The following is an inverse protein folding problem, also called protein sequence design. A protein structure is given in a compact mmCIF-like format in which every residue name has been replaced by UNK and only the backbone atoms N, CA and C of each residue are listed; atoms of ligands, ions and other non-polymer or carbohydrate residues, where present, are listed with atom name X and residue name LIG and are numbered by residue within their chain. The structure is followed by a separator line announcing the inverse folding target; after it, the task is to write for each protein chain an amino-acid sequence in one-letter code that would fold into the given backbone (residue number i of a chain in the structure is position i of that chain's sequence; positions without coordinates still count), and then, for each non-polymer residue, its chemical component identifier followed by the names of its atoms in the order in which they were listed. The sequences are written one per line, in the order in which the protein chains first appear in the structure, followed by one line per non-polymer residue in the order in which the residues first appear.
data_IF_406779694433
#
_entry.id   IF_406779694433
#
_cell.length_a   1.000
_cell.length_b   1.000
_cell.length_c   1.000
_cell.angle_alpha   90.00
_cell.angle_beta   90.00
_cell.angle_gamma   90.00
#
_symmetry.space_group_name_H-M   'P 1'
#
loop_
_entity.id
_entity.type
_entity.pdbx_description
1 polymer ?
#
# COMPACT_ATOMS: atom_id res chain seq x y z
N UNK A 1 -5.00 22.26 -22.28
CA UNK A 1 -6.48 23.16 -23.27
C UNK A 1 -6.25 24.37 -23.18
N UNK A 2 -5.90 25.27 -22.26
CA UNK A 2 -6.20 26.53 -22.55
C UNK A 2 -4.60 26.97 -22.56
N UNK A 3 -4.03 26.42 -22.42
CA UNK A 3 -2.07 26.71 -23.16
C UNK A 3 -2.43 26.63 -24.75
N UNK A 4 -2.69 25.56 -25.10
CA UNK A 4 -2.70 25.35 -27.00
C UNK A 4 -3.57 26.84 -27.37
N UNK A 5 -4.84 26.85 -26.52
CA UNK A 5 -5.43 28.44 -27.60
C UNK A 5 -4.42 29.46 -27.19
N UNK A 6 -3.76 29.86 -25.83
CA UNK A 6 -2.62 30.85 -25.77
C UNK A 6 -1.88 31.07 -26.19
N UNK A 7 -1.01 29.75 -26.63
CA UNK A 7 0.11 30.13 -27.52
C UNK A 7 -0.11 30.07 -29.06
N UNK A 8 -1.66 29.43 -29.69
CA UNK A 8 -1.32 29.65 -30.75
C UNK A 8 -2.26 31.11 -31.01
N UNK A 9 -2.72 32.08 -30.41
CA UNK A 9 -3.47 33.55 -30.64
C UNK A 9 -2.10 34.10 -29.78
N UNK A 10 -0.83 33.81 -29.67
CA UNK A 10 0.24 34.49 -29.14
C UNK A 10 0.83 34.25 -30.13
N UNK A 11 1.15 32.61 -30.89
CA UNK A 11 1.63 32.80 -32.40
C UNK A 11 1.02 33.36 -33.38
N UNK A 12 -0.04 33.78 -33.48
CA UNK A 12 -0.86 34.16 -34.31
C UNK A 12 -0.73 35.70 -34.42
N UNK A 13 -0.92 36.68 -33.01
CA UNK A 13 -0.45 37.84 -33.21
C UNK A 13 0.71 37.93 -33.34
N UNK A 14 2.20 37.68 -32.71
CA UNK A 14 3.52 37.65 -32.95
C UNK A 14 4.14 37.12 -34.54
N UNK A 15 3.35 36.14 -35.06
CA UNK A 15 3.84 35.89 -36.63
C UNK A 15 3.83 36.94 -37.84
N UNK A 16 3.20 38.33 -36.98
CA UNK A 16 3.26 39.38 -37.98
C UNK A 16 4.24 40.47 -37.90
N UNK A 17 4.68 39.99 -36.77
CA UNK A 17 6.64 41.46 -36.54
C UNK A 17 7.74 40.16 -36.50
N UNK A 18 8.58 40.41 -37.22
CA UNK A 18 9.62 40.07 -37.53
C UNK A 18 10.59 39.89 -36.71
N UNK A 19 10.32 40.79 -35.25
CA UNK A 19 11.01 40.54 -33.72
C UNK A 19 10.83 39.81 -33.14
N UNK A 20 10.45 38.37 -32.87
CA UNK A 20 10.85 37.92 -31.64
C UNK A 20 11.02 38.76 -30.73
N UNK A 21 10.60 39.36 -29.04
CA UNK A 21 11.29 40.01 -28.25
C UNK A 21 11.67 38.82 -27.56
N UNK A 22 12.61 39.21 -26.87
CA UNK A 22 13.72 38.19 -26.27
C UNK A 22 12.88 38.18 -24.51
N UNK A 23 11.60 38.59 -24.37
CA UNK A 23 10.78 38.56 -23.70
C UNK A 23 9.44 37.47 -23.84
N UNK A 24 9.22 37.48 -25.27
CA UNK A 24 8.33 36.22 -25.51
C UNK A 24 8.98 35.10 -25.57
N UNK A 25 10.68 35.12 -26.17
CA UNK A 25 10.77 33.78 -26.03
C UNK A 25 11.05 33.02 -24.27
N UNK A 26 11.32 34.04 -23.24
CA UNK A 26 11.74 34.05 -21.84
C UNK A 26 10.10 33.11 -21.56
N UNK A 27 9.09 33.90 -21.89
CA UNK A 27 7.67 33.58 -21.34
C UNK A 27 7.04 32.11 -22.24
N UNK A 28 7.66 32.23 -23.04
CA UNK A 28 7.59 30.65 -23.71
C UNK A 28 8.24 29.45 -23.17
N UNK A 29 9.66 29.82 -22.54
CA UNK A 29 10.14 28.43 -22.04
C UNK A 29 9.53 28.40 -20.59
N UNK A 30 9.71 29.64 -19.90
CA UNK A 30 9.28 29.40 -18.44
C UNK A 30 7.92 28.62 -18.56
N UNK A 31 6.49 29.29 -18.99
CA UNK A 31 5.53 28.35 -19.50
C UNK A 31 5.49 26.85 -19.94
N UNK A 32 6.39 26.43 -21.15
CA UNK A 32 6.74 25.01 -20.92
C UNK A 32 6.93 24.38 -19.62
N UNK A 33 7.84 24.94 -18.97
CA UNK A 33 8.67 24.68 -17.87
C UNK A 33 7.52 24.11 -17.01
N UNK A 34 6.70 24.96 -16.59
CA UNK A 34 5.84 25.41 -15.27
C UNK A 34 4.62 24.04 -16.00
N UNK A 35 4.63 24.05 -17.20
CA UNK A 35 3.21 22.98 -17.77
C UNK A 35 3.54 21.69 -17.47
N UNK A 36 5.16 21.82 -17.81
CA UNK A 36 5.81 20.52 -17.57
C UNK A 36 5.01 19.68 -16.61
N UNK A 37 5.70 20.38 -15.51
CA UNK A 37 5.66 20.25 -14.09
C UNK A 37 4.53 20.05 -13.55
N UNK A 38 3.43 20.93 -13.34
CA UNK A 38 2.19 20.74 -13.29
C UNK A 38 1.26 19.87 -13.86
N UNK A 39 1.65 19.25 -15.38
CA UNK A 39 0.97 18.34 -15.83
C UNK A 39 1.80 16.67 -14.78
N UNK A 40 2.67 17.01 -14.87
CA UNK A 40 3.36 15.80 -14.11
C UNK A 40 2.26 15.37 -12.89
N UNK A 41 2.64 16.82 -11.82
CA UNK A 41 1.84 16.40 -10.56
C UNK A 41 0.79 16.21 -10.79
N UNK A 42 -0.13 16.95 -11.92
CA UNK A 42 -1.70 16.38 -11.70
C UNK A 42 -2.20 14.76 -12.56
N UNK A 43 -1.56 14.75 -13.60
CA UNK A 43 -1.45 13.05 -13.88
C UNK A 43 -1.60 12.02 -12.91
N UNK A 44 -0.28 12.63 -12.21
CA UNK A 44 0.33 11.61 -10.58
C UNK A 44 -1.17 11.73 -9.61
N UNK A 45 -1.81 12.49 -9.56
CA UNK A 45 -3.26 12.86 -8.61
C UNK A 45 -4.12 12.22 -9.29
N UNK A 46 -4.36 12.33 -10.57
CA UNK A 46 -5.11 11.57 -10.74
C UNK A 46 -5.22 10.26 -11.09
N UNK A 47 -4.42 9.62 -10.88
CA UNK A 47 -3.97 8.82 -10.85
C UNK A 47 -4.44 8.04 -9.24
N UNK A 48 -3.94 8.78 -8.48
CA UNK A 48 -4.60 8.47 -6.93
C UNK A 48 -6.34 8.50 -6.58
N UNK A 49 -6.81 9.44 -7.38
CA UNK A 49 -7.67 9.87 -7.41
C UNK A 49 -8.27 8.60 -7.92
N UNK A 50 -7.92 7.75 -8.80
CA UNK A 50 -8.52 6.67 -9.75
C UNK A 50 -8.57 5.21 -9.17
N UNK A 51 -7.51 5.25 -7.79
CA UNK A 51 -7.47 3.99 -7.22
C UNK A 51 -7.88 4.22 -5.75
N UNK A 52 -8.62 4.86 -5.60
CA UNK A 52 -9.41 5.66 -4.15
C UNK A 52 -8.34 5.43 -3.35
N UNK A 53 -7.28 6.14 -3.38
CA UNK A 53 -5.67 6.61 -2.66
C UNK A 53 -5.18 8.03 -2.25
N UNK A 54 -5.06 8.19 -1.28
CA UNK A 54 -3.96 9.52 -0.93
C UNK A 54 -2.67 9.59 -1.41
N UNK A 55 -2.08 10.42 -1.19
CA UNK A 55 -0.07 10.57 -1.28
C UNK A 55 0.22 9.39 0.16
N UNK A 56 -0.56 10.08 1.08
CA UNK A 56 0.48 8.71 1.72
C UNK A 56 -0.11 7.80 2.38
N UNK A 57 -0.97 7.23 1.50
CA UNK A 57 -0.95 5.91 1.68
C UNK A 57 -0.87 5.06 0.48
N UNK A 58 -0.49 5.72 -0.75
CA UNK A 58 0.14 5.25 -1.96
C UNK A 58 1.78 5.38 -0.74
N UNK A 59 2.68 5.94 -0.26
CA UNK A 59 3.61 5.69 0.03
C UNK A 59 3.94 4.43 0.83
N UNK A 60 3.05 4.35 1.57
CA UNK A 60 2.88 3.00 2.64
C UNK A 60 2.78 1.87 1.76
N UNK A 61 2.13 2.35 0.96
CA UNK A 61 1.72 0.95 -0.12
C UNK A 61 2.83 0.46 -0.72
N UNK A 62 3.84 1.50 -1.46
CA UNK A 62 5.05 0.78 -2.01
C UNK A 62 5.89 0.36 -1.11
N UNK A 63 6.50 1.30 0.24
CA UNK A 63 6.84 0.40 0.93
C UNK A 63 6.63 -0.80 1.39
N UNK A 64 5.54 -1.16 1.40
CA UNK A 64 4.76 -2.57 1.66
C UNK A 64 5.35 -3.34 0.53
N UNK A 65 4.98 -3.20 -0.61
CA UNK A 65 5.14 -3.88 -2.00
C UNK A 65 6.60 -4.27 -1.73
N UNK A 66 7.28 -3.32 -1.65
CA UNK A 66 8.94 -3.65 -1.97
C UNK A 66 8.88 -4.76 -1.07
N UNK A 67 8.77 -4.93 0.03
CA UNK A 67 8.97 -5.77 1.40
C UNK A 67 8.34 -6.92 1.59
N UNK A 68 7.19 -7.31 0.39
CA UNK A 68 5.92 -8.34 0.17
C UNK A 68 6.78 -9.68 0.34
N UNK A 69 7.81 -9.89 -0.38
CA UNK A 69 8.44 -11.30 -0.86
C UNK A 69 8.91 -12.01 0.31
N UNK A 70 8.98 -10.96 1.73
CA UNK A 70 9.42 -11.66 3.09
C UNK A 70 8.29 -12.00 3.62
N UNK A 71 6.92 -11.25 3.22
CA UNK A 71 6.15 -11.44 4.16
C UNK A 71 5.11 -12.65 3.67
N UNK A 72 5.39 -12.92 2.25
CA UNK A 72 4.67 -14.25 1.78
C UNK A 72 5.48 -15.54 1.90
N UNK A 73 6.63 -15.24 2.07
CA UNK A 73 7.97 -16.70 2.73
C UNK A 73 6.88 -16.79 4.06
N UNK A 74 7.26 -15.91 4.75
CA UNK A 74 6.97 -15.56 6.40
C UNK A 74 5.69 -16.09 6.98
N UNK A 75 4.44 -15.91 5.90
CA UNK A 75 3.08 -16.39 6.31
C UNK A 75 3.05 -17.97 5.47
N UNK A 76 3.53 -18.46 4.10
CA UNK A 76 3.92 -19.53 4.67
C UNK A 76 4.49 -20.39 5.07
N UNK A 77 5.42 -19.86 5.96
CA UNK A 77 6.31 -20.67 7.24
C UNK A 77 5.43 -20.87 8.50
N UNK A 78 4.75 -19.91 8.30
CA UNK A 78 4.08 -19.60 9.69
C UNK A 78 2.81 -20.70 9.44
N UNK A 79 2.52 -20.75 8.75
CA UNK A 79 0.67 -21.40 8.26
C UNK A 79 1.43 -23.07 8.11
N UNK A 80 2.64 -23.28 7.63
CA UNK A 80 3.29 -24.27 7.56
C UNK A 80 3.19 -25.64 9.10
N UNK A 81 4.05 -24.45 9.96
CA UNK A 81 4.68 -24.63 10.82
C UNK A 81 3.14 -24.88 12.07
N UNK A 82 1.98 -23.76 12.51
CA UNK A 82 0.86 -24.17 13.10
C UNK A 82 -0.02 -25.37 11.92
N UNK A 83 0.55 -25.70 11.09
CA UNK A 83 -0.26 -26.93 10.74
C UNK A 83 0.41 -28.15 11.13
N UNK A 84 1.66 -28.49 11.68
CA UNK A 84 2.26 -29.00 11.80
C UNK A 84 2.14 -29.15 13.34
N UNK A 85 2.39 -28.05 14.11
CA UNK A 85 2.23 -28.64 15.98
C UNK A 85 1.42 -29.01 16.21
N UNK A 86 0.01 -29.24 15.77
CA UNK A 86 -0.83 -30.21 16.33
C UNK A 86 -0.95 -31.51 16.14
N UNK A 87 -0.19 -31.74 14.84
CA UNK A 87 -0.06 -33.07 14.69
C UNK A 87 1.54 -33.91 15.49
N UNK A 88 2.27 -33.08 15.41
CA UNK A 88 4.22 -33.23 15.86
C UNK A 88 3.89 -33.26 17.37
N UNK A 89 3.35 -32.53 18.05
CA UNK A 89 2.95 -32.34 19.34
C UNK A 89 2.07 -33.96 19.74
N UNK A 90 1.29 -33.92 19.29
CA UNK A 90 0.68 -35.21 19.32
C UNK A 90 1.34 -36.17 19.27
N UNK A 91 2.22 -36.57 18.24
CA UNK A 91 3.08 -37.55 17.88
C UNK A 91 3.76 -37.76 19.22
N UNK A 92 4.67 -36.70 19.20
CA UNK A 92 6.00 -36.52 20.77
C UNK A 92 4.99 -37.20 22.11
N UNK A 93 4.21 -36.54 22.35
CA UNK A 93 3.21 -37.16 23.54
C UNK A 93 3.03 -38.65 23.65
N UNK A 94 2.96 -39.56 22.45
CA UNK A 94 3.02 -40.57 22.18
C UNK A 94 4.05 -41.49 22.41
N UNK A 95 5.56 -40.95 22.05
CA UNK A 95 6.56 -41.23 22.12
C UNK A 95 6.91 -40.76 23.23
N UNK A 96 6.64 -40.24 24.55
CA UNK A 96 7.02 -40.01 25.38
C UNK A 96 6.63 -40.46 26.49
N UNK A 97 5.72 -41.80 26.39
CA UNK A 97 4.56 -42.51 26.61
C UNK A 97 5.75 -44.18 26.62
N UNK A 98 6.63 -44.10 26.25
CA UNK A 98 7.41 -45.01 25.50
C UNK A 98 8.58 -45.04 25.94
N UNK A 99 9.32 -43.76 25.89
CA UNK A 99 10.85 -43.50 26.33
C UNK A 99 11.53 -43.07 27.40
N UNK A 100 10.50 -43.56 28.63
CA UNK A 100 11.11 -43.31 29.86
C UNK A 100 12.44 -44.25 30.47
N UNK A 101 13.50 -44.02 29.81
CA UNK A 101 14.66 -44.81 30.04
C UNK A 101 15.83 -44.63 29.59
N UNK A 102 15.82 -43.26 28.60
CA UNK A 102 16.89 -42.97 28.14
C UNK A 102 17.34 -41.40 28.10
N UNK A 103 17.46 -40.75 29.12
CA UNK A 103 17.48 -39.17 29.08
C UNK A 103 18.52 -38.74 29.37
N UNK A 104 19.61 -38.93 30.11
CA UNK A 104 21.04 -38.06 30.29
C UNK A 104 21.63 -37.13 29.19
N UNK A 105 21.66 -38.53 28.15
CA UNK A 105 22.42 -37.97 27.30
C UNK A 105 21.93 -36.66 25.53
N UNK A 106 20.67 -36.95 25.85
CA UNK A 106 20.00 -36.57 24.99
C UNK A 106 19.74 -34.94 25.07
N UNK A 107 19.74 -34.81 26.46
CA UNK A 107 19.43 -33.15 27.09
C UNK A 107 20.40 -32.35 26.81
N UNK A 108 21.60 -32.67 26.95
CA UNK A 108 22.70 -31.80 26.95
C UNK A 108 22.83 -31.15 24.74
N UNK A 109 22.52 -32.02 23.91
CA UNK A 109 22.43 -31.89 22.74
C UNK A 109 21.27 -31.20 22.59
N UNK A 110 19.88 -31.40 22.90
CA UNK A 110 18.67 -30.73 22.72
C UNK A 110 19.21 -29.26 23.43
N UNK A 111 19.82 -28.62 24.39
CA UNK A 111 19.75 -27.75 24.99
C UNK A 111 20.94 -26.49 23.97
N UNK A 112 21.71 -27.15 23.59
CA UNK A 112 22.67 -26.78 23.09
C UNK A 112 22.36 -25.87 21.72
N UNK A 113 21.39 -27.24 20.81
CA UNK A 113 19.97 -27.18 20.04
C UNK A 113 19.14 -25.37 19.84
N UNK A 114 18.67 -25.51 21.34
CA UNK A 114 17.47 -24.29 21.73
C UNK A 114 18.68 -23.18 22.23
N UNK A 115 19.75 -23.28 22.48
CA UNK A 115 20.63 -21.70 22.63
C UNK A 115 20.70 -21.35 21.44
N UNK A 116 20.91 -22.41 20.08
CA UNK A 116 21.23 -21.96 18.66
C UNK A 116 19.91 -21.48 17.83
N UNK A 117 18.99 -21.60 18.16
CA UNK A 117 17.84 -21.42 17.69
C UNK A 117 17.40 -20.04 18.04
N UNK A 118 17.65 -20.46 19.71
CA UNK A 118 17.30 -19.06 20.00
C UNK A 118 18.07 -17.85 19.95
N UNK A 119 19.54 -18.30 19.59
CA UNK A 119 20.35 -16.74 19.12
C UNK A 119 20.21 -16.78 18.00
N UNK A 120 19.67 -17.43 17.20
CA UNK A 120 19.05 -17.26 15.35
C UNK A 120 17.59 -16.64 15.42
N UNK A 121 16.76 -16.63 16.55
CA UNK A 121 15.38 -16.01 16.91
C UNK A 121 15.79 -15.23 16.72
N UNK A 122 16.38 -14.42 17.45
CA UNK A 122 17.08 -12.97 18.16
C UNK A 122 17.72 -12.31 17.33
N UNK A 123 18.77 -12.73 16.29
CA UNK A 123 19.38 -12.36 15.19
C UNK A 123 18.39 -11.76 14.36
N UNK A 124 17.48 -12.73 13.87
CA UNK A 124 15.98 -11.92 12.53
C UNK A 124 15.37 -11.30 13.03
N UNK A 125 15.17 -11.31 14.32
CA UNK A 125 14.03 -10.61 15.11
C UNK A 125 14.76 -9.14 14.69
N UNK A 126 15.76 -8.49 14.62
CA UNK A 126 16.45 -7.46 14.89
C UNK A 126 16.64 -6.44 13.73
N UNK A 127 16.45 -7.14 12.53
CA UNK A 127 16.06 -6.96 11.25
C UNK A 127 14.95 -6.65 11.37
N UNK A 128 14.79 -5.06 10.78
CA UNK A 128 13.09 -4.67 10.34
C UNK A 128 11.94 -5.16 10.93
N UNK A 129 11.34 -4.55 11.81
CA UNK A 129 9.94 -5.22 11.54
C UNK A 129 8.95 -4.73 10.46
N UNK A 130 8.30 -5.99 10.46
CA UNK A 130 7.50 -5.46 9.08
C UNK A 130 6.66 -4.39 8.80
N UNK A 131 6.46 -3.67 8.14
CA UNK A 131 6.00 -2.63 7.79
C UNK A 131 4.39 -3.30 7.87
N UNK A 132 4.29 -2.43 8.97
CA UNK A 132 2.34 -3.48 9.06
C UNK A 132 1.81 -2.05 7.86
N UNK A 133 0.85 -3.11 6.93
CA UNK A 133 0.21 -2.21 5.85
C UNK A 133 -0.91 -1.19 7.00
N UNK A 134 -1.24 -0.11 6.86
CA UNK A 134 -2.03 0.44 7.67
C UNK A 134 -3.46 -0.16 7.40
N UNK A 135 -4.16 0.62 8.20
CA UNK A 135 -5.35 0.01 8.24
C UNK A 135 -6.42 0.00 7.26
N UNK A 136 -5.92 0.37 5.93
CA UNK A 136 -6.63 0.98 4.99
C UNK A 136 -6.53 0.04 3.95
N UNK A 137 -5.68 -1.31 3.92
CA UNK A 137 -5.37 -2.19 3.35
C UNK A 137 -5.41 -3.89 3.69
N UNK A 138 -6.18 -4.60 3.05
CA UNK A 138 -5.77 -6.03 3.38
C UNK A 138 -4.20 -6.69 3.17
N UNK A 139 -3.67 -7.43 4.16
CA UNK A 139 -2.67 -8.16 3.93
C UNK A 139 -2.15 -8.81 2.32
N UNK A 140 -3.40 -9.03 1.78
CA UNK A 140 -3.06 -9.20 0.21
C UNK A 140 -2.79 -7.91 -0.53
N UNK A 141 -2.78 -6.87 -0.28
CA UNK A 141 -2.65 -5.33 -1.06
C UNK A 141 -3.85 -4.73 -1.53
N UNK A 142 -4.81 -5.51 -1.09
CA UNK A 142 -6.22 -4.95 -1.63
C UNK A 142 -6.59 -3.39 -0.82
N UNK A 143 -6.59 -2.29 -1.64
CA UNK A 143 -7.60 -1.29 -1.18
C UNK A 143 -8.83 -1.39 -0.19
N UNK A 144 -8.94 -1.36 0.88
CA UNK A 144 -10.23 -0.91 0.94
C UNK A 144 -11.28 0.36 0.68
N UNK A 145 -11.14 1.48 -0.06
CA UNK A 145 -11.75 2.28 -0.32
C UNK A 145 -11.73 2.40 -1.80
N UNK A 146 -11.26 1.70 -2.29
CA UNK A 146 -11.29 1.44 -3.80
C UNK A 146 -12.50 0.61 -4.11
N UNK A 147 -13.68 1.60 -4.77
CA UNK A 147 -14.91 1.33 -5.55
C UNK A 147 -15.20 1.51 -6.71
N UNK A 148 -13.83 1.24 -7.14
CA UNK A 148 -13.75 1.78 -8.60
C UNK A 148 -13.56 3.18 -9.38
N UNK A 149 -12.79 3.46 -10.25
CA UNK A 149 -12.29 4.77 -10.98
C UNK A 149 -13.57 5.51 -11.00
N UNK A 150 -14.73 5.19 -11.45
CA UNK A 150 -16.07 6.11 -11.39
C UNK A 150 -15.86 6.54 -10.26
N UNK A 151 -16.44 5.62 -9.46
CA UNK A 151 -17.23 5.96 -8.19
C UNK A 151 -16.04 6.56 -7.13
N UNK A 152 -14.58 6.67 -7.15
CA UNK A 152 -13.68 7.04 -6.81
C UNK A 152 -13.22 8.45 -7.32
N UNK A 153 -13.55 8.66 -8.42
CA UNK A 153 -13.65 10.10 -9.32
C UNK A 153 -15.03 10.94 -8.29
N UNK A 154 -16.11 10.42 -8.72
CA UNK A 154 -17.55 11.00 -7.88
C UNK A 154 -17.36 11.28 -6.70
N UNK A 155 -16.49 10.19 -5.21
CA UNK A 155 -16.19 10.62 -4.25
C UNK A 155 -15.61 12.06 -3.99
N UNK A 156 -14.25 12.33 -4.73
CA UNK A 156 -13.88 13.20 -4.98
C UNK A 156 -14.61 14.08 -5.43
N UNK A 157 -15.15 14.69 -6.80
CA UNK A 157 -15.31 15.50 -7.31
C UNK A 157 -16.71 15.92 -7.06
N UNK A 158 -17.33 14.75 -6.57
CA UNK A 158 -19.20 15.18 -6.25
C UNK A 158 -20.08 14.95 -6.81
N UNK A 159 -21.40 14.65 -7.03
CA UNK A 159 -22.60 14.55 -7.72
C UNK A 159 -22.60 15.17 -8.93
N UNK A 160 -22.72 16.50 -8.72
CA UNK A 160 -22.69 17.78 -9.27
C UNK A 160 -21.61 17.75 -10.70
N UNK A 161 -21.88 17.43 -11.38
CA UNK A 161 -20.91 17.92 -12.93
C UNK A 161 -20.28 18.98 -13.28
N UNK A 162 -21.53 20.14 -13.04
CA UNK A 162 -21.18 21.14 -13.21
C UNK A 162 -20.22 21.95 -12.22
N UNK A 163 -20.36 21.59 -11.11
CA UNK A 163 -19.35 21.79 -9.97
C UNK A 163 -18.38 21.62 -9.56
N UNK A 164 -17.95 20.69 -10.94
CA UNK A 164 -16.42 20.01 -10.75
C UNK A 164 -14.94 20.77 -11.82
N UNK A 165 -15.52 22.08 -12.38
CA UNK A 165 -14.70 22.87 -12.83
C UNK A 165 -14.94 24.19 -11.95
N UNK A 166 -15.51 24.54 -10.72
CA UNK A 166 -15.97 25.29 -9.98
C UNK A 166 -15.30 25.09 -8.80
N UNK A 167 -14.08 26.23 -8.02
CA UNK A 167 -13.48 25.68 -6.76
C UNK A 167 -14.46 26.09 -5.79
N UNK A 168 -15.37 25.03 -5.60
CA UNK A 168 -16.37 25.33 -4.18
C UNK A 168 -16.41 23.64 -3.85
N UNK A 169 -16.66 23.48 -2.73
CA UNK A 169 -16.90 21.69 -2.15
C UNK A 169 -18.15 21.00 -2.87
N UNK A 170 -17.88 20.54 -3.53
CA UNK A 170 -19.10 19.45 -3.81
C UNK A 170 -18.28 17.67 -3.54
N UNK A 171 -17.83 17.46 -2.91
CA UNK A 171 -17.12 16.07 -2.13
C UNK A 171 -18.26 16.00 -1.18
N UNK A 172 -18.77 14.27 -1.38
CA UNK A 172 -19.47 14.28 -0.24
C UNK A 172 -19.40 13.60 0.77
N UNK A 173 -19.60 13.55 1.49
CA UNK A 173 -19.35 13.03 3.42
C UNK A 173 -18.78 13.96 4.09
N UNK A 174 -18.80 13.74 5.28
CA UNK A 174 -18.43 14.25 6.36
C UNK A 174 -16.82 14.28 6.62
N UNK A 175 -15.40 13.51 6.03
CA UNK A 175 -14.33 13.34 5.98
C UNK A 175 -14.43 12.45 7.25
N UNK A 176 -14.81 11.76 7.72
CA UNK A 176 -14.80 10.93 9.26
C UNK A 176 -15.27 9.15 8.69
N UNK A 177 -16.31 8.85 7.87
CA UNK A 177 -16.21 8.35 7.24
C UNK A 177 -16.21 8.52 5.64
N UNK A 178 -15.75 6.97 5.01
CA UNK A 178 -15.72 6.84 4.20
C UNK A 178 -16.67 5.41 3.33
N UNK A 179 -16.88 5.32 2.27
CA UNK A 179 -17.09 4.13 1.32
C UNK A 179 -16.32 3.21 1.39
N UNK A 180 -16.17 2.05 1.86
CA UNK A 180 -15.48 0.98 1.49
C UNK A 180 -16.33 -0.20 0.19
N UNK A 181 -14.99 -0.77 0.10
CA UNK A 181 -15.33 -2.01 -1.26
C UNK A 181 -15.51 -3.32 -0.11
N UNK A 182 -16.89 -3.49 -0.15
CA UNK A 182 -17.30 -5.18 0.73
C UNK A 182 -16.57 -5.97 0.25
N UNK A 183 -16.40 -6.39 -1.05
CA UNK A 183 -15.27 -7.61 -0.64
C UNK A 183 -13.70 -7.68 -0.11
N UNK A 184 -13.11 -6.12 -0.09
CA UNK A 184 -11.81 -6.00 0.66
C UNK A 184 -11.75 -5.79 2.38
N UNK A 185 -13.46 -5.44 2.70
CA UNK A 185 -13.61 -5.35 3.93
C UNK A 185 -13.80 -6.68 4.18
N UNK A 186 -14.65 -7.38 4.07
CA UNK A 186 -14.44 -8.87 4.46
C UNK A 186 -13.63 -9.76 4.45
N UNK A 187 -12.39 -9.63 3.42
CA UNK A 187 -11.12 -10.15 3.22
C UNK A 187 -10.39 -9.84 4.36
N UNK A 188 -10.37 -8.11 5.07
CA UNK A 188 -9.49 -7.44 6.24
C UNK A 188 -10.37 -8.15 7.66
N UNK A 189 -11.24 -8.44 7.73
CA UNK A 189 -12.31 -8.64 8.42
C UNK A 189 -12.04 -10.28 9.24
N UNK A 190 -11.78 -11.04 7.57
CA UNK A 190 -11.29 -12.30 7.93
C UNK A 190 -9.92 -12.31 8.75
N UNK A 191 -8.79 -11.96 7.98
CA UNK A 191 -7.58 -11.21 8.37
C UNK A 191 -7.35 -11.34 9.60
N UNK A 192 -8.07 -10.47 9.82
CA UNK A 192 -8.11 -9.80 11.66
C UNK A 192 -8.73 -10.98 12.43
N UNK A 193 -9.76 -11.62 11.94
CA UNK A 193 -10.01 -13.06 13.02
C UNK A 193 -9.24 -13.94 12.87
N UNK A 194 -8.35 -14.62 11.75
CA UNK A 194 -7.44 -15.37 11.49
C UNK A 194 -5.89 -14.62 13.04
N UNK A 195 -5.94 -13.41 12.65
CA UNK A 195 -4.37 -13.05 13.61
C UNK A 195 -5.33 -13.29 15.46
N UNK A 196 -6.62 -13.04 15.50
CA UNK A 196 -6.64 -12.99 17.05
C UNK A 196 -6.91 -14.32 17.82
N UNK A 197 -7.20 -15.27 16.36
CA UNK A 197 -6.94 -16.82 16.93
C UNK A 197 -5.26 -17.63 16.50
N UNK A 198 -4.69 -16.71 16.28
CA UNK A 198 -2.97 -17.21 16.79
C UNK A 198 -2.31 -16.41 17.95
N UNK A 199 -3.46 -15.54 18.58
CA UNK A 199 -2.57 -14.91 19.17
C UNK A 199 -3.46 -15.31 21.02
N UNK A 200 -4.27 -15.85 20.66
CA UNK A 200 -4.86 -16.60 21.78
C UNK A 200 -4.42 -18.06 22.34
#
# INVERSE_FOLDING_TARGET
MWMLITTAIAYAQYGRSQTFDGYAIVAMVISGIISFLVGAFTCAHLGLVTLGRTTIENKIYHAWDLTRPQHDQRFKFQRSNSQKLPAEKAEENRERDMEEGRVEKKEQAIEKKDQAIEKKGKAVEKTEKPVRLPETFTLTGKNLYNNGVWYNWRDVMGPNVLLWFIPIGNSPGDGREFRYNAMALDEYKQEERYQKKQEA
#
